data_IF_914248771220
#
_entry.id   IF_914248771220
#
_cell.length_a   1.000
_cell.length_b   1.000
_cell.length_c   1.000
_cell.angle_alpha   90.00
_cell.angle_beta   90.00
_cell.angle_gamma   90.00
#
_symmetry.space_group_name_H-M   'P 1'
#
loop_
_entity.id
_entity.type
_entity.pdbx_description
1 polymer ?
#
# COMPACT_ATOMS: atom_id res chain seq x y z
N UNK A 1 19.54 -7.32 7.92
CA UNK A 1 18.67 -6.43 7.95
C UNK A 1 17.53 -6.16 7.14
N UNK A 2 16.25 -6.64 7.78
CA UNK A 2 15.49 -6.78 6.49
C UNK A 2 13.88 -5.83 6.14
N UNK A 3 14.23 -5.26 5.77
CA UNK A 3 13.51 -4.16 5.31
C UNK A 3 12.45 -5.03 4.51
N UNK A 4 11.59 -5.58 5.24
CA UNK A 4 10.31 -6.26 5.50
C UNK A 4 9.33 -5.51 4.84
N UNK A 5 9.38 -4.72 3.96
CA UNK A 5 8.28 -3.55 3.09
C UNK A 5 7.48 -4.36 1.94
N UNK A 6 6.90 -5.55 2.28
CA UNK A 6 6.16 -6.58 1.17
C UNK A 6 5.89 -5.44 -0.02
N UNK A 7 5.48 -4.58 -0.29
CA UNK A 7 5.18 -3.81 -1.20
C UNK A 7 5.73 -3.04 -1.94
N UNK A 8 6.34 -3.68 -3.02
CA UNK A 8 7.54 -3.09 -3.87
C UNK A 8 6.91 -1.90 -4.27
N UNK A 9 5.47 -1.79 -4.94
CA UNK A 9 4.86 -0.40 -5.90
C UNK A 9 3.81 -0.54 -5.72
N UNK A 10 2.85 0.45 -5.76
CA UNK A 10 1.63 0.78 -6.09
C UNK A 10 1.50 1.03 -7.84
N UNK A 11 0.10 0.81 -8.01
CA UNK A 11 -0.38 1.65 -9.53
C UNK A 11 -1.12 2.84 -9.18
N UNK A 12 -0.55 3.85 -9.74
CA UNK A 12 -1.37 4.92 -9.85
C UNK A 12 -2.54 5.04 -10.81
N UNK A 13 -3.13 5.74 -10.32
CA UNK A 13 -4.70 5.64 -11.44
C UNK A 13 -5.81 6.75 -10.84
N UNK A 14 -5.97 7.33 -11.70
CA UNK A 14 -7.20 8.41 -11.19
C UNK A 14 -8.13 7.91 -11.58
N UNK A 15 -8.54 7.34 -12.85
CA UNK A 15 -9.66 6.58 -13.40
C UNK A 15 -9.94 5.27 -12.52
N UNK A 16 -9.29 4.89 -12.21
CA UNK A 16 -9.38 3.32 -11.29
C UNK A 16 -9.88 3.68 -10.42
N UNK A 17 -11.02 2.58 -9.99
CA UNK A 17 -11.87 2.51 -8.88
C UNK A 17 -11.95 1.31 -8.14
N UNK A 18 -11.81 1.44 -6.62
CA UNK A 18 -11.97 -0.04 -6.07
C UNK A 18 -13.54 -0.81 -6.45
N UNK A 19 -13.74 -1.91 -6.47
CA UNK A 19 -14.75 -2.19 -6.67
C UNK A 19 -15.78 -2.07 -8.31
N UNK A 20 -15.08 -1.51 -8.89
CA UNK A 20 -15.50 -1.28 -9.95
C UNK A 20 -15.01 -1.45 -11.24
N UNK A 21 -13.55 -1.41 -10.78
CA UNK A 21 -12.62 -2.12 -11.99
C UNK A 21 -11.91 -3.89 -10.84
N UNK A 22 -11.51 -4.52 -12.19
CA UNK A 22 -10.85 -5.67 -11.75
C UNK A 22 -9.36 -5.50 -11.30
N UNK A 23 -8.74 -6.49 -10.34
CA UNK A 23 -7.34 -6.14 -10.30
C UNK A 23 -6.08 -6.58 -11.64
N UNK A 24 -6.94 -6.99 -12.63
CA UNK A 24 -6.53 -7.18 -14.04
C UNK A 24 -6.68 -6.19 -14.72
N UNK A 25 -7.34 -5.42 -14.26
CA UNK A 25 -7.41 -3.77 -15.13
C UNK A 25 -6.47 -2.63 -14.85
N UNK A 26 -6.64 -2.81 -12.99
CA UNK A 26 -5.13 -1.77 -12.82
C UNK A 26 -3.99 -2.04 -13.84
N UNK A 27 -3.61 -2.80 -14.06
CA UNK A 27 -1.88 -2.18 -14.88
C UNK A 27 -2.15 -2.12 -16.16
N UNK A 28 -3.38 -1.85 -16.57
CA UNK A 28 -3.61 -1.23 -18.02
C UNK A 28 -4.22 0.16 -18.04
N UNK A 29 -4.88 0.09 -16.49
CA UNK A 29 -5.15 1.89 -16.27
C UNK A 29 -4.39 2.53 -15.64
N UNK A 30 -3.65 2.10 -14.78
CA UNK A 30 -2.56 2.72 -13.96
C UNK A 30 -1.00 2.57 -14.33
N UNK A 31 -0.16 3.40 -13.33
CA UNK A 31 1.27 3.69 -13.56
C UNK A 31 1.97 2.99 -12.73
N UNK A 32 3.23 2.20 -12.88
CA UNK A 32 3.81 1.57 -11.53
C UNK A 32 4.44 2.83 -10.73
N UNK A 33 4.35 3.03 -9.76
CA UNK A 33 5.20 4.28 -8.58
C UNK A 33 5.40 3.15 -7.63
N UNK A 34 7.08 3.82 -7.36
CA UNK A 34 7.14 3.28 -6.07
C UNK A 34 7.61 4.36 -4.86
N UNK A 35 7.90 3.89 -3.68
CA UNK A 35 7.46 4.66 -2.60
C UNK A 35 8.70 6.28 -2.76
N UNK A 36 9.43 5.97 -3.72
CA UNK A 36 10.32 6.72 -4.04
C UNK A 36 9.93 7.60 -4.94
N UNK A 37 9.41 7.27 -6.08
CA UNK A 37 8.75 8.15 -7.42
C UNK A 37 7.00 8.62 -6.82
N UNK A 38 6.89 8.34 -5.62
CA UNK A 38 5.44 8.98 -5.20
C UNK A 38 5.47 10.28 -4.62
N UNK A 39 4.77 10.93 -5.23
CA UNK A 39 4.49 12.49 -5.08
C UNK A 39 3.01 12.71 -3.91
N UNK A 40 2.77 14.07 -3.48
CA UNK A 40 1.95 14.52 -2.67
C UNK A 40 0.38 14.08 -3.56
N UNK A 41 0.79 14.45 -4.48
CA UNK A 41 -0.24 15.00 -5.63
C UNK A 41 -0.95 12.80 -5.84
N UNK A 42 -0.20 11.79 -5.73
CA UNK A 42 -0.51 10.67 -5.79
C UNK A 42 -1.22 9.83 -4.49
N UNK A 43 -1.63 10.83 -3.63
CA UNK A 43 -1.79 10.66 -2.43
C UNK A 43 -3.56 10.21 -2.78
N UNK A 44 -4.11 9.23 -2.18
CA UNK A 44 -5.67 8.29 -2.35
C UNK A 44 -5.27 7.51 -3.86
N UNK A 45 -4.55 7.73 -4.55
CA UNK A 45 -4.76 7.36 -5.94
C UNK A 45 -3.71 5.89 -6.13
N UNK A 46 -3.30 5.48 -5.46
CA UNK A 46 -2.06 4.73 -5.16
C UNK A 46 -2.87 3.16 -4.76
N UNK A 47 -3.24 2.19 -5.89
CA UNK A 47 -3.12 0.71 -4.98
C UNK A 47 -2.67 -0.25 -5.29
N UNK A 48 -2.48 -1.05 -4.51
CA UNK A 48 -2.08 -2.20 -4.43
C UNK A 48 -1.97 -3.04 -5.48
N UNK A 49 -0.91 -3.66 -6.02
CA UNK A 49 -0.95 -4.56 -7.75
C UNK A 49 -1.70 -6.09 -7.15
N UNK A 50 -1.53 -6.21 -5.74
CA UNK A 50 -2.02 -7.75 -5.47
C UNK A 50 -3.65 -7.75 -5.01
N UNK A 51 -3.90 -6.52 -4.53
CA UNK A 51 -5.91 -6.99 -4.06
C UNK A 51 -6.41 -5.60 -4.16
N UNK A 52 -5.75 -4.74 -5.12
CA UNK A 52 -6.12 -3.13 -5.43
C UNK A 52 -6.81 -2.44 -4.63
N UNK A 53 -6.60 -2.79 -3.79
CA UNK A 53 -6.71 -1.98 -2.12
C UNK A 53 -6.00 -0.19 -2.15
N UNK A 54 -6.91 1.05 -1.95
CA UNK A 54 -6.01 2.33 -1.65
C UNK A 54 -4.96 1.41 -0.58
N UNK A 55 -3.36 2.61 -1.57
CA UNK A 55 -2.47 2.26 -0.73
C UNK A 55 -1.98 3.84 0.00
N UNK A 56 -1.29 3.69 0.77
CA UNK A 56 -0.73 5.05 1.50
C UNK A 56 0.42 4.82 1.82
N UNK A 57 1.16 6.14 1.48
CA UNK A 57 2.85 6.28 1.65
C UNK A 57 2.90 6.77 3.42
N UNK A 58 3.98 5.97 4.16
CA UNK A 58 4.74 5.87 5.06
C UNK A 58 5.99 6.78 5.10
N UNK A 59 6.63 7.43 5.72
CA UNK A 59 5.98 8.80 6.43
C UNK A 59 5.17 9.76 5.36
N UNK A 60 3.60 10.10 5.96
CA UNK A 60 3.55 11.05 5.31
C UNK A 60 3.72 12.04 5.35
N UNK A 61 4.15 13.36 4.60
CA UNK A 61 5.38 14.63 4.20
C UNK A 61 4.89 15.68 5.35
N UNK A 62 3.38 15.20 6.38
CA UNK A 62 3.63 15.89 7.63
C UNK A 62 4.49 15.34 8.94
N UNK A 63 4.92 14.11 8.50
CA UNK A 63 5.90 13.61 9.69
C UNK A 63 7.52 13.84 9.59
N UNK A 64 7.25 14.68 10.79
CA UNK A 64 9.01 15.22 10.88
C UNK A 64 9.73 14.48 11.28
N UNK A 65 10.34 13.65 10.31
CA UNK A 65 11.27 12.35 10.34
C UNK A 65 12.38 12.50 9.84
N UNK A 66 12.93 13.07 11.50
CA UNK A 66 15.20 13.07 11.49
C UNK A 66 15.27 11.38 11.19
N UNK A 67 16.05 11.65 10.17
CA UNK A 67 17.27 10.65 9.51
C UNK A 67 16.69 9.63 9.06
N UNK A 68 16.78 9.71 7.80
CA UNK A 68 17.10 8.17 6.70
C UNK A 68 16.55 7.37 6.65
N UNK A 69 15.12 7.40 7.05
CA UNK A 69 13.57 6.36 7.33
C UNK A 69 13.64 6.14 5.71
N UNK A 70 13.68 4.89 5.34
CA UNK A 70 12.78 4.14 3.63
C UNK A 70 11.15 4.49 3.46
N UNK A 71 11.13 5.30 2.75
CA UNK A 71 9.49 5.34 2.39
C UNK A 71 9.21 4.25 2.03
N UNK A 72 7.73 4.24 2.53
CA UNK A 72 7.00 2.14 2.09
C UNK A 72 5.56 2.84 1.89
N UNK A 73 4.53 1.84 1.14
CA UNK A 73 3.95 1.51 0.67
C UNK A 73 2.79 1.04 1.74
N UNK A 74 1.66 1.14 2.38
CA UNK A 74 1.04 0.27 3.38
C UNK A 74 -0.41 0.60 2.63
N UNK A 75 -1.36 -0.34 3.12
CA UNK A 75 -2.50 -0.88 3.04
C UNK A 75 -3.60 -0.13 3.96
N UNK A 76 -4.44 1.11 3.36
CA UNK A 76 -5.54 1.99 4.31
C UNK A 76 -6.46 1.19 5.01
N UNK A 77 -6.64 1.66 6.30
CA UNK A 77 -6.55 0.92 6.89
C UNK A 77 -8.31 0.59 7.34
N UNK A 78 -8.82 1.40 6.81
CA UNK A 78 -10.31 0.58 6.63
C UNK A 78 -11.06 -0.40 5.57
N UNK A 79 -10.10 -1.12 5.04
CA UNK A 79 -10.07 -2.42 4.64
C UNK A 79 -8.96 -3.64 4.68
N UNK A 80 -9.18 -3.55 6.16
CA UNK A 80 -7.96 -4.50 6.72
C UNK A 80 -8.67 -5.69 6.93
N UNK A 81 -9.79 -5.97 7.47
CA UNK A 81 -10.59 -7.00 8.06
C UNK A 81 -10.93 -7.73 6.60
N UNK A 82 -11.71 -7.24 5.48
CA UNK A 82 -12.81 -7.80 4.23
C UNK A 82 -12.13 -8.10 2.99
N UNK A 83 -10.43 -7.98 3.03
CA UNK A 83 -9.65 -8.06 1.75
C UNK A 83 -8.56 -8.58 1.89
N UNK A 84 -8.52 -9.81 1.50
CA UNK A 84 -7.00 -10.93 1.75
C UNK A 84 -6.14 -10.46 0.64
N UNK A 85 -4.63 -9.85 1.45
CA UNK A 85 -3.38 -9.22 0.09
C UNK A 85 -2.25 -10.10 0.87
N UNK A 86 -1.72 -11.29 -0.21
CA UNK A 86 -0.38 -11.58 -0.04
C UNK A 86 1.11 -9.90 0.19
N UNK A 87 0.63 -9.59 -0.23
CA UNK A 87 1.80 -8.25 -0.17
C UNK A 87 1.00 -7.42 1.57
N UNK A 88 -0.51 -7.71 2.28
CA UNK A 88 -0.77 -7.48 3.68
C UNK A 88 0.39 -8.04 4.48
N UNK A 89 1.03 -7.23 5.41
CA UNK A 89 1.94 -7.64 6.38
C UNK A 89 0.86 -8.62 7.25
N UNK A 90 0.66 -9.95 7.60
CA UNK A 90 -0.01 -10.28 8.54
C UNK A 90 0.32 -10.06 9.60
N UNK A 91 0.35 -8.83 10.40
CA UNK A 91 0.26 -8.62 11.78
C UNK A 91 0.05 -9.84 12.30
N UNK A 92 0.66 -11.03 12.27
CA UNK A 92 -0.25 -12.10 13.59
C UNK A 92 -0.14 -11.58 14.24
N UNK A 93 -1.07 -10.68 14.64
CA UNK A 93 -1.50 -10.66 16.68
C UNK A 93 -0.85 -11.97 16.45
N UNK A 94 -0.29 -12.27 17.70
CA UNK A 94 -0.20 -14.11 18.17
C UNK A 94 -1.41 -14.31 19.40
N UNK A 95 -2.44 -14.97 18.20
CA UNK A 95 -3.38 -14.63 19.22
C UNK A 95 -3.17 -15.93 20.22
N UNK A 96 -3.27 -15.64 21.13
CA UNK A 96 -2.42 -16.62 22.06
C UNK A 96 -1.08 -17.04 22.35
N UNK A 97 -0.43 -16.88 22.88
CA UNK A 97 1.19 -17.58 23.55
C UNK A 97 0.56 -17.77 25.28
N UNK A 98 -1.02 -18.13 25.69
CA UNK A 98 -1.27 -18.70 26.56
C UNK A 98 -1.50 -20.51 27.02
N UNK A 99 -0.87 -21.25 27.10
CA UNK A 99 -0.98 -22.40 27.46
C UNK A 99 0.32 -22.68 28.34
#
# INVERSE_FOLDING_TARGET
>A
MENNHRIPFGYFSTSFQFQNNSLKELPKMGETVTPEEYEASMKNKIYCPSCSVPLIKIPNEDSITTSGMSSHFRHKQGYKDDIPCDLRKRCINPVGAAS
#
